data_IF_532638446235
#
_entry.id   IF_532638446235
#
_cell.length_a   1.000
_cell.length_b   1.000
_cell.length_c   1.000
_cell.angle_alpha   90.00
_cell.angle_beta   90.00
_cell.angle_gamma   90.00
#
_symmetry.space_group_name_H-M   'P 1'
#
loop_
_entity.id
_entity.type
_entity.pdbx_description
1 polymer ?
#
# COMPACT_ATOMS: atom_id res chain seq x y z
N UNK A 1 5.94 -18.01 0.35
CA UNK A 1 6.31 -16.47 0.40
C UNK A 1 7.34 -16.08 1.21
N UNK A 2 9.11 -15.98 -0.15
CA UNK A 2 10.22 -15.85 0.47
C UNK A 2 10.10 -14.43 1.64
N UNK A 3 10.82 -14.67 2.50
CA UNK A 3 10.74 -13.53 3.83
C UNK A 3 11.86 -12.27 3.31
N UNK A 4 10.82 -11.20 2.89
CA UNK A 4 12.34 -10.00 2.57
C UNK A 4 13.27 -9.58 3.53
N UNK A 5 14.69 -10.12 2.88
CA UNK A 5 15.79 -9.30 4.05
C UNK A 5 15.81 -7.99 4.20
N UNK A 6 16.62 -7.58 5.45
CA UNK A 6 16.41 -5.96 5.21
C UNK A 6 17.64 -5.59 3.93
N UNK A 7 18.67 -6.48 3.52
CA UNK A 7 19.05 -5.84 2.40
C UNK A 7 18.32 -6.04 1.11
N UNK A 8 17.28 -6.71 1.19
CA UNK A 8 15.77 -6.64 0.10
C UNK A 8 15.44 -5.30 0.17
N UNK A 9 14.98 -5.55 1.29
CA UNK A 9 14.16 -3.96 1.65
C UNK A 9 14.69 -2.82 1.01
N UNK A 10 16.02 -2.86 1.54
CA UNK A 10 17.37 -1.72 1.21
C UNK A 10 16.67 -1.21 -0.04
N UNK A 11 17.33 -2.45 -1.03
CA UNK A 11 17.35 -2.65 -2.42
C UNK A 11 16.14 -1.83 -3.19
N UNK A 12 14.93 -2.42 -2.35
CA UNK A 12 13.59 -1.72 -2.90
C UNK A 12 13.67 -0.57 -2.83
N UNK A 13 13.71 0.18 -1.55
CA UNK A 13 13.84 1.75 -0.95
C UNK A 13 14.13 2.18 -2.87
N UNK A 14 15.89 1.99 -2.43
CA UNK A 14 16.77 2.47 -3.90
C UNK A 14 15.87 2.71 -5.02
N UNK A 15 15.58 1.60 -5.33
CA UNK A 15 14.97 1.24 -6.56
C UNK A 15 13.95 2.46 -6.93
N UNK A 16 12.86 2.57 -5.48
CA UNK A 16 11.42 3.63 -5.57
C UNK A 16 11.52 4.71 -5.48
N UNK A 17 12.94 4.97 -4.87
CA UNK A 17 13.54 6.46 -4.87
C UNK A 17 13.70 6.88 -6.03
N UNK A 18 14.70 6.26 -6.78
CA UNK A 18 14.87 6.48 -8.01
C UNK A 18 13.52 6.76 -9.16
N UNK A 19 13.22 5.61 -9.17
CA UNK A 19 11.86 5.71 -9.79
C UNK A 19 10.82 6.90 -9.86
N UNK A 20 10.75 7.34 -8.39
CA UNK A 20 9.50 8.64 -8.35
C UNK A 20 10.51 9.67 -8.87
N UNK A 21 11.66 10.14 -8.54
CA UNK A 21 12.81 11.03 -9.36
C UNK A 21 12.76 11.44 -10.46
N UNK A 22 12.66 10.41 -10.90
CA UNK A 22 12.72 10.12 -12.89
C UNK A 22 11.15 10.31 -13.19
N UNK A 23 10.54 9.69 -12.69
CA UNK A 23 8.74 9.79 -12.99
C UNK A 23 8.29 11.30 -12.87
N UNK A 24 8.49 12.01 -11.73
CA UNK A 24 8.60 12.98 -11.69
C UNK A 24 9.47 14.35 -12.72
N UNK A 25 10.81 13.89 -12.90
CA UNK A 25 11.32 14.97 -13.52
C UNK A 25 11.25 14.30 -14.83
N UNK A 26 10.72 13.50 -15.95
CA UNK A 26 10.62 13.44 -16.88
C UNK A 26 9.78 12.76 -17.53
N UNK A 27 8.42 12.09 -16.46
CA UNK A 27 7.31 11.88 -16.38
C UNK A 27 7.11 10.14 -16.72
N UNK A 28 6.11 9.61 -16.41
CA UNK A 28 5.66 7.87 -16.14
C UNK A 28 6.01 7.60 -17.28
N UNK A 29 5.19 8.02 -18.37
CA UNK A 29 5.40 7.22 -19.71
C UNK A 29 6.64 7.44 -20.60
N UNK A 30 7.36 8.28 -19.86
CA UNK A 30 8.79 8.54 -21.18
C UNK A 30 9.90 7.62 -20.23
N UNK A 31 9.95 7.47 -18.59
CA UNK A 31 10.62 6.87 -18.26
C UNK A 31 10.47 4.94 -18.28
N UNK A 32 11.93 4.58 -18.19
CA UNK A 32 12.09 3.05 -19.06
C UNK A 32 12.91 2.52 -17.82
N UNK A 33 12.63 1.22 -17.45
CA UNK A 33 13.07 0.10 -16.71
C UNK A 33 15.20 0.44 -16.59
N UNK A 34 15.09 0.13 -17.77
CA UNK A 34 16.54 0.37 -17.87
C UNK A 34 17.26 1.80 -17.18
N UNK A 35 16.57 2.85 -17.16
CA UNK A 35 16.76 4.34 -16.62
C UNK A 35 16.52 4.21 -14.39
N UNK A 36 15.11 3.79 -14.95
CA UNK A 36 15.12 3.35 -13.33
C UNK A 36 16.63 2.72 -12.53
N UNK A 37 16.86 1.06 -12.98
CA UNK A 37 17.51 0.45 -12.72
C UNK A 37 18.86 1.12 -12.91
N UNK A 38 19.64 1.66 -13.56
CA UNK A 38 21.02 2.38 -13.85
C UNK A 38 21.00 3.50 -12.53
N UNK A 39 20.05 4.29 -12.83
CA UNK A 39 19.90 4.99 -11.16
C UNK A 39 19.90 4.97 -10.61
N UNK A 40 19.53 3.60 -9.74
CA UNK A 40 19.31 2.88 -8.44
C UNK A 40 20.41 2.05 -8.28
N UNK A 41 21.15 1.97 -9.35
CA UNK A 41 22.75 1.15 -9.24
C UNK A 41 22.68 -0.06 -8.87
N UNK A 42 21.65 -0.21 -9.61
CA UNK A 42 21.59 -1.82 -10.10
C UNK A 42 20.98 -2.44 -11.28
N UNK A 43 21.38 -4.00 -11.65
CA UNK A 43 20.66 -4.44 -13.10
C UNK A 43 19.27 -4.39 -13.37
N UNK A 44 19.40 -4.29 -14.61
CA UNK A 44 17.58 -4.99 -15.02
C UNK A 44 16.84 -5.76 -14.51
N UNK A 45 17.63 -6.67 -14.39
CA UNK A 45 17.40 -8.30 -13.54
C UNK A 45 17.62 -8.03 -12.22
N UNK A 46 17.78 -7.48 -11.56
CA UNK A 46 17.70 -7.17 -10.15
C UNK A 46 16.62 -6.52 -10.02
N UNK A 47 16.09 -4.91 -10.77
CA UNK A 47 15.01 -4.41 -11.03
C UNK A 47 13.70 -5.86 -11.13
N UNK A 48 13.57 -6.15 -12.05
CA UNK A 48 12.64 -7.66 -12.07
C UNK A 48 12.35 -8.56 -11.16
N UNK A 49 13.84 -8.48 -10.58
CA UNK A 49 13.43 -9.73 -9.38
C UNK A 49 13.15 -9.01 -8.12
N UNK A 50 12.51 -7.91 -7.86
CA UNK A 50 12.00 -6.85 -6.96
C UNK A 50 10.61 -6.53 -7.49
N UNK A 51 10.56 -6.08 -8.60
CA UNK A 51 9.68 -5.56 -9.27
C UNK A 51 9.51 -6.01 -10.92
N UNK A 52 8.34 -7.18 -10.81
CA UNK A 52 8.21 -8.03 -12.19
C UNK A 52 7.70 -6.68 -13.20
N UNK A 53 6.80 -5.47 -12.75
CA UNK A 53 6.72 -4.68 -14.03
C UNK A 53 7.13 -3.34 -13.77
N UNK A 54 7.22 -2.47 -14.27
CA UNK A 54 7.66 -0.37 -14.35
C UNK A 54 6.81 -0.75 -13.16
N UNK A 55 5.33 -0.55 -13.32
CA UNK A 55 3.99 -0.09 -12.75
C UNK A 55 4.50 -0.56 -11.26
N UNK A 56 4.62 -1.66 -10.50
CA UNK A 56 4.91 -2.38 -10.02
C UNK A 56 5.75 -2.14 -8.69
N UNK A 57 6.47 -0.99 -9.17
CA UNK A 57 7.41 -0.02 -8.88
C UNK A 57 6.82 1.11 -7.57
N UNK A 58 5.46 1.08 -7.79
CA UNK A 58 4.74 2.32 -7.17
C UNK A 58 3.58 1.21 -6.60
N UNK A 59 3.09 0.33 -7.06
CA UNK A 59 1.98 -0.37 -6.36
C UNK A 59 2.03 -1.83 -5.27
N UNK A 60 3.34 -1.97 -5.60
CA UNK A 60 3.75 -3.23 -4.96
C UNK A 60 4.04 -2.85 -3.41
N UNK A 61 3.12 -3.33 -2.55
CA UNK A 61 3.10 -3.44 -1.14
C UNK A 61 4.19 -4.19 -0.57
N UNK A 62 5.66 -4.11 0.34
CA UNK A 62 6.36 -5.12 0.87
C UNK A 62 5.34 -5.61 2.20
N UNK A 63 4.41 -4.98 3.13
CA UNK A 63 4.30 -4.82 4.02
C UNK A 63 2.85 -6.08 4.32
N UNK A 64 2.42 -6.96 2.85
CA UNK A 64 0.74 -7.67 2.79
C UNK A 64 1.00 -8.52 4.23
N UNK A 65 2.83 -9.01 4.14
CA UNK A 65 2.39 -10.05 5.83
C UNK A 65 2.31 -10.02 6.91
N UNK A 66 2.74 -8.13 7.04
CA UNK A 66 2.60 -7.43 8.33
C UNK A 66 0.76 -7.45 8.32
N UNK A 67 0.09 -6.74 7.83
CA UNK A 67 -1.35 -6.59 7.56
C UNK A 67 -1.65 -7.60 7.75
N UNK A 68 -1.18 -9.25 7.43
CA UNK A 68 -2.65 -10.24 7.56
C UNK A 68 -1.96 -10.56 9.07
N UNK A 69 -0.88 -10.57 9.54
CA UNK A 69 -0.60 -10.91 10.97
C UNK A 69 -1.06 -9.94 11.96
N UNK A 70 -1.40 -8.65 11.48
CA UNK A 70 -2.07 -7.40 12.24
C UNK A 70 -3.48 -7.83 12.56
N UNK A 71 -3.80 -8.28 11.34
CA UNK A 71 -5.18 -8.99 11.22
C UNK A 71 -5.87 -10.35 12.35
N UNK A 72 -4.69 -10.70 12.26
CA UNK A 72 -5.05 -12.41 12.68
C UNK A 72 -4.42 -12.03 14.55
N UNK A 73 -3.81 -11.03 14.55
CA UNK A 73 -3.34 -10.10 16.23
C UNK A 73 -4.79 -10.04 17.02
N UNK A 74 -5.95 -9.22 16.38
CA UNK A 74 -7.05 -8.71 16.56
C UNK A 74 -7.81 -9.97 17.64
N UNK A 75 -8.51 -9.67 18.31
CA UNK A 75 -9.65 -10.37 19.03
C UNK A 75 -10.65 -11.42 18.38
N UNK A 76 -10.63 -12.54 18.98
CA UNK A 76 -11.72 -13.09 17.86
C UNK A 76 -12.87 -13.23 17.98
N UNK A 77 -13.70 -12.82 19.34
CA UNK A 77 -14.70 -12.29 19.69
C UNK A 77 -15.27 -10.68 18.63
N UNK A 78 -14.65 -10.43 18.10
CA UNK A 78 -14.72 -9.04 17.21
C UNK A 78 -15.36 -9.30 15.99
N UNK A 79 -16.19 -9.04 15.26
CA UNK A 79 -16.40 -9.24 13.73
C UNK A 79 -15.48 -8.87 12.60
N UNK A 80 -15.72 -9.61 11.74
CA UNK A 80 -14.79 -9.60 10.48
C UNK A 80 -14.30 -8.63 10.33
N UNK A 81 -15.34 -7.61 9.76
CA UNK A 81 -14.94 -6.02 9.71
C UNK A 81 -14.15 -5.40 10.52
N UNK A 82 -14.47 -5.21 11.83
CA UNK A 82 -13.80 -4.69 12.64
C UNK A 82 -12.00 -5.18 12.97
N UNK A 83 -11.83 -6.79 12.60
CA UNK A 83 -11.03 -7.06 12.55
C UNK A 83 -9.70 -6.87 11.95
N UNK A 84 -10.34 -6.74 10.62
CA UNK A 84 -9.37 -6.13 9.60
C UNK A 84 -9.64 -4.80 9.68
N UNK A 85 -10.24 -4.00 10.06
CA UNK A 85 -9.94 -2.37 10.20
C UNK A 85 -9.20 -2.08 11.90
N UNK A 86 -9.54 -2.91 12.71
CA UNK A 86 -8.40 -2.66 13.80
C UNK A 86 -6.88 -3.11 13.96
N UNK A 87 -6.64 -4.48 12.71
CA UNK A 87 -5.64 -4.87 11.97
C UNK A 87 -4.61 -3.66 10.93
N UNK A 88 -5.32 -3.03 10.51
CA UNK A 88 -4.88 -2.51 9.43
C UNK A 88 -4.21 -0.97 9.95
N UNK A 89 -5.27 -0.43 11.33
CA UNK A 89 -5.01 0.87 11.73
C UNK A 89 -3.78 0.15 12.48
N UNK A 90 -3.44 -0.97 13.45
CA UNK A 90 -2.49 -1.15 13.86
C UNK A 90 -1.44 -1.76 13.58
N UNK A 91 -1.22 -1.60 12.35
CA UNK A 91 0.01 -1.65 11.02
C UNK A 91 0.16 -0.24 10.90
N UNK A 92 -0.27 0.57 10.78
CA UNK A 92 -0.12 1.94 10.05
C UNK A 92 0.59 2.44 11.30
N UNK A 93 0.60 1.71 12.64
CA UNK A 93 0.91 2.81 13.79
C UNK A 93 2.61 2.13 13.88
N UNK A 94 2.75 1.05 12.92
CA UNK A 94 4.42 0.21 13.30
C UNK A 94 5.23 0.90 12.05
N UNK A 95 4.38 1.54 10.78
CA UNK A 95 5.19 1.92 9.70
C UNK A 95 5.56 3.18 10.30
N UNK A 96 6.97 3.46 10.52
CA UNK A 96 7.56 4.72 11.34
C UNK A 96 7.10 5.70 10.13
N UNK A 97 7.92 7.36 10.58
CA UNK A 97 7.18 8.64 9.34
C UNK A 97 8.60 8.21 8.62
N UNK A 98 9.62 7.81 8.67
CA UNK A 98 10.39 7.61 7.65
C UNK A 98 10.20 7.67 5.97
N UNK A 99 8.74 7.30 5.61
CA UNK A 99 8.52 6.51 4.62
C UNK A 99 7.45 7.74 4.23
N UNK A 100 6.75 8.76 4.62
CA UNK A 100 5.79 9.84 4.91
C UNK A 100 5.96 10.89 3.23
N UNK A 101 7.16 11.59 3.23
CA UNK A 101 7.17 12.06 1.93
C UNK A 101 7.20 11.04 0.51
N UNK A 102 7.95 10.09 0.92
CA UNK A 102 7.85 9.05 -0.19
C UNK A 102 6.93 8.29 -0.78
N UNK A 103 6.04 8.37 0.26
CA UNK A 103 4.19 7.12 -0.19
C UNK A 103 3.31 8.58 -0.65
N UNK A 104 3.27 9.77 0.07
CA UNK A 104 3.10 10.98 -0.34
C UNK A 104 2.70 11.25 -2.11
N UNK A 105 4.37 10.98 -2.45
CA UNK A 105 4.79 10.85 -4.22
C UNK A 105 4.27 9.72 -4.82
N UNK A 106 4.49 8.80 -4.22
CA UNK A 106 3.53 7.41 -4.63
C UNK A 106 2.62 8.08 -5.22
N UNK A 107 1.55 8.24 -4.13
CA UNK A 107 0.12 8.06 -4.03
C UNK A 107 -0.17 9.57 -5.35
N UNK A 108 0.60 10.19 -5.28
CA UNK A 108 0.48 11.78 -6.45
C UNK A 108 0.23 11.38 -7.64
N UNK A 109 1.30 10.06 -7.92
CA UNK A 109 1.98 9.65 -9.16
C UNK A 109 0.61 8.91 -9.83
N UNK A 110 0.01 8.03 -8.83
CA UNK A 110 -0.79 6.71 -8.93
C UNK A 110 -2.18 7.65 -9.00
N UNK A 111 -3.03 8.30 -8.61
CA UNK A 111 -4.00 9.00 -8.04
C UNK A 111 -3.76 10.02 -9.96
N UNK A 112 -2.71 10.36 -10.17
CA UNK A 112 -2.49 11.07 -11.77
C UNK A 112 -2.82 10.25 -13.05
N UNK A 113 -1.93 8.80 -13.08
CA UNK A 113 -2.06 8.29 -14.06
C UNK A 113 -3.08 7.05 -13.80
N UNK A 114 -4.32 6.83 -14.97
CA UNK A 114 -5.17 5.91 -14.91
C UNK A 114 -4.37 4.43 -15.13
N UNK A 115 -3.18 4.10 -15.56
CA UNK A 115 -2.55 3.05 -16.12
C UNK A 115 -2.48 2.49 -14.68
N UNK A 116 -1.48 3.65 -13.85
CA UNK A 116 -1.58 3.22 -12.38
C UNK A 116 -2.68 2.93 -10.91
N UNK A 117 -3.49 3.45 -11.70
CA UNK A 117 -5.07 3.27 -10.45
C UNK A 117 -5.35 1.73 -11.05
N UNK A 118 -5.06 0.99 -12.03
CA UNK A 118 -5.66 -0.09 -12.68
C UNK A 118 -4.74 -1.20 -11.93
N UNK A 119 -3.62 -0.80 -12.16
CA UNK A 119 -2.04 -2.02 -11.26
C UNK A 119 -2.41 -1.77 -9.72
N UNK A 120 -2.80 -0.90 -8.91
CA UNK A 120 -3.28 -0.46 -7.63
C UNK A 120 -4.50 -1.83 -7.37
N UNK A 121 -5.51 -1.69 -8.09
CA UNK A 121 -6.67 -2.63 -7.96
C UNK A 121 -6.17 -4.18 -7.96
N UNK A 122 -4.94 -4.63 -8.59
CA UNK A 122 -4.48 -5.61 -9.13
C UNK A 122 -3.38 -5.93 -7.80
N UNK A 123 -2.54 -5.17 -7.28
CA UNK A 123 -1.69 -5.69 -6.57
C UNK A 123 -2.35 -5.55 -4.89
N UNK A 124 -3.34 -5.41 -4.80
CA UNK A 124 -4.81 -5.18 -3.66
C UNK A 124 -4.83 -6.62 -3.45
N UNK A 125 -4.91 -7.23 -4.39
CA UNK A 125 -5.40 -8.39 -4.40
C UNK A 125 -4.87 -9.77 -3.62
N UNK A 126 -3.20 -9.70 -3.94
CA UNK A 126 -2.37 -10.43 -2.74
C UNK A 126 -2.72 -10.12 -1.33
N UNK A 127 -2.54 -9.04 -1.05
CA UNK A 127 -2.94 -8.45 0.38
C UNK A 127 -4.59 -9.19 0.80
N UNK A 128 -5.63 -8.94 0.26
CA UNK A 128 -6.81 -8.85 0.16
C UNK A 128 -6.88 -10.58 0.54
N UNK A 129 -6.17 -11.35 -0.24
CA UNK A 129 -5.99 -12.99 -0.10
C UNK A 129 -5.29 -13.47 1.09
N UNK A 130 -4.14 -12.47 1.26
CA UNK A 130 -3.23 -12.75 2.82
C UNK A 130 -4.67 -12.54 4.19
N UNK A 131 -5.29 -11.46 3.70
CA UNK A 131 -5.91 -11.26 5.29
C UNK A 131 -6.97 -12.09 5.36
N UNK A 132 -7.87 -12.69 3.98
CA UNK A 132 -8.71 -13.89 3.83
C UNK A 132 -8.43 -14.87 4.68
N UNK A 133 -7.12 -15.38 4.33
CA UNK A 133 -7.05 -16.70 4.81
C UNK A 133 -6.19 -16.99 6.07
N UNK A 134 -5.58 -15.80 6.71
CA UNK A 134 -5.56 -15.37 8.11
C UNK A 134 -6.61 -15.66 8.89
N UNK A 135 -7.85 -14.56 8.40
CA UNK A 135 -8.97 -14.57 9.59
C UNK A 135 -9.76 -16.11 9.02
N UNK A 136 -9.56 -17.31 8.03
CA UNK A 136 -10.17 -18.48 7.56
C UNK A 136 -9.56 -19.61 8.61
N UNK A 137 -8.40 -19.04 8.34
CA UNK A 137 -7.49 -20.25 9.74
C UNK A 137 -7.59 -20.10 10.71
N UNK A 138 -8.38 -18.56 11.69
CA UNK A 138 -8.84 -18.66 12.68
C UNK A 138 -10.19 -19.03 12.76
N UNK A 139 -11.33 -19.69 11.67
CA UNK A 139 -13.13 -20.38 11.80
C UNK A 139 -13.74 -18.90 11.13
N UNK A 140 -13.19 -17.42 10.77
CA UNK A 140 -14.37 -16.95 10.05
C UNK A 140 -14.77 -17.67 8.61
N UNK A 141 -16.18 -17.56 8.14
CA UNK A 141 -16.28 -17.98 7.19
C UNK A 141 -15.74 -17.21 5.97
N UNK A 142 -15.33 -18.20 4.54
CA UNK A 142 -14.64 -17.68 3.90
C UNK A 142 -15.19 -16.55 2.85
N UNK A 143 -16.26 -16.18 2.61
CA UNK A 143 -17.13 -15.29 2.67
C UNK A 143 -17.22 -14.07 3.28
N UNK A 144 -17.44 -13.80 4.38
CA UNK A 144 -17.47 -13.07 5.52
C UNK A 144 -15.92 -12.60 5.87
N UNK A 145 -14.82 -13.37 5.39
CA UNK A 145 -13.80 -13.19 5.46
C UNK A 145 -13.35 -11.65 4.35
N UNK A 146 -13.50 -12.67 3.12
CA UNK A 146 -13.34 -11.81 1.48
C UNK A 146 -14.10 -10.48 1.71
N UNK A 147 -15.69 -10.47 2.00
CA UNK A 147 -16.13 -9.52 2.18
C UNK A 147 -15.43 -8.11 3.19
N UNK A 148 -15.04 -8.66 4.58
CA UNK A 148 -14.30 -7.54 5.11
C UNK A 148 -13.22 -7.13 4.46
N UNK A 149 -11.96 -8.26 4.29
CA UNK A 149 -10.88 -7.83 3.81
C UNK A 149 -11.03 -6.86 2.56
N UNK A 150 -12.05 -7.01 1.76
CA UNK A 150 -12.33 -6.11 0.20
C UNK A 150 -12.25 -4.77 0.31
N UNK A 151 -13.57 -4.83 1.37
CA UNK A 151 -14.34 -3.62 1.86
C UNK A 151 -13.27 -2.81 2.55
N UNK A 152 -12.67 -3.50 3.52
CA UNK A 152 -11.56 -2.10 4.15
C UNK A 152 -10.03 -1.91 3.23
N UNK A 153 -9.81 -2.74 2.83
CA UNK A 153 -8.47 -2.00 1.57
C UNK A 153 -9.36 -1.64 0.19
N UNK A 154 -10.90 -1.32 -0.23
CA UNK A 154 -11.43 -0.67 -0.97
C UNK A 154 -11.59 0.68 -0.50
N UNK A 155 -11.85 0.88 0.82
CA UNK A 155 -11.88 1.79 1.63
C UNK A 155 -10.68 2.67 1.52
N UNK A 156 -9.57 1.96 1.95
CA UNK A 156 -8.40 2.40 1.84
C UNK A 156 -7.57 3.07 0.58
N UNK A 157 -8.43 2.40 -0.45
CA UNK A 157 -7.88 2.51 -1.66
C UNK A 157 -8.13 3.73 -2.59
N UNK A 158 -9.83 3.68 -2.41
CA UNK A 158 -10.71 4.81 -2.93
C UNK A 158 -9.96 6.23 -2.03
N UNK A 159 -10.14 6.44 -0.62
CA UNK A 159 -9.68 7.63 0.37
C UNK A 159 -8.14 7.91 -0.37
N UNK A 160 -6.99 7.29 -0.65
CA UNK A 160 -5.51 7.26 -1.03
C UNK A 160 -5.47 8.09 -2.92
N UNK A 161 -6.72 7.20 -3.41
CA UNK A 161 -6.68 7.51 -4.68
C UNK A 161 -7.95 9.25 -4.74
N UNK A 162 -8.66 9.42 -4.18
CA UNK A 162 -9.17 11.02 -3.96
C UNK A 162 -8.72 12.03 -2.98
N UNK A 163 -7.72 11.78 -2.63
CA UNK A 163 -6.91 12.87 -1.53
C UNK A 163 -6.54 14.07 -2.72
N UNK A 164 -6.15 13.94 -4.14
CA UNK A 164 -5.65 15.03 -4.89
C UNK A 164 -6.59 16.13 -4.26
N UNK A 165 -8.21 15.32 -4.29
CA UNK A 165 -9.07 16.09 -5.01
C UNK A 165 -9.81 16.96 -3.58
N UNK A 166 -9.41 16.70 -2.77
CA UNK A 166 -9.94 16.88 -1.21
C UNK A 166 -9.91 18.08 -0.59
N UNK A 167 -10.93 19.31 -0.82
CA UNK A 167 -11.03 20.48 -0.59
C UNK A 167 -9.96 21.27 0.93
N UNK A 168 -10.01 20.16 1.51
CA UNK A 168 -9.08 20.63 3.14
C UNK A 168 -7.91 20.06 2.80
N UNK A 169 -6.73 19.99 1.80
CA UNK A 169 -5.46 19.77 1.45
C UNK A 169 -4.61 20.48 2.84
N UNK A 170 -4.32 19.98 3.72
CA UNK A 170 -3.85 20.01 4.33
C UNK A 170 -2.40 20.23 4.05
N UNK A 171 -1.02 21.10 4.96
CA UNK A 171 -0.32 21.95 4.24
C UNK A 171 1.03 21.00 3.97
N UNK A 172 1.50 20.86 3.29
CA UNK A 172 2.32 19.94 2.17
C UNK A 172 3.94 20.13 2.80
N UNK A 173 3.87 20.59 4.03
CA UNK A 173 4.52 20.30 5.11
C UNK A 173 4.87 19.72 6.04
N UNK A 174 3.85 19.31 6.42
CA UNK A 174 2.83 18.40 7.59
C UNK A 174 3.28 16.56 7.02
N UNK A 175 4.24 16.75 6.07
CA UNK A 175 4.66 15.60 6.35
C UNK A 175 4.70 13.83 6.29
N UNK A 176 3.27 13.24 5.57
CA UNK A 176 2.95 12.09 5.97
C UNK A 176 1.89 11.52 7.41
N UNK A 177 1.84 12.36 7.99
CA UNK A 177 0.70 12.63 9.05
C UNK A 177 -0.85 12.70 8.13
N UNK A 178 -0.82 12.84 6.96
CA UNK A 178 -1.75 13.28 6.40
C UNK A 178 -2.07 12.22 5.67
N UNK A 179 -1.51 11.41 5.35
CA UNK A 179 -1.97 9.60 4.79
C UNK A 179 -2.10 8.74 6.07
N UNK A 180 -1.48 8.67 7.04
CA UNK A 180 -2.22 8.02 8.04
C UNK A 180 -3.50 8.65 8.36
N UNK A 181 -3.92 9.41 8.12
CA UNK A 181 -4.81 10.59 8.70
C UNK A 181 -6.14 10.22 8.04
N UNK A 182 -5.58 10.34 6.72
CA UNK A 182 -7.02 9.70 5.35
C UNK A 182 -6.89 8.41 5.43
N UNK A 183 -6.24 7.28 5.44
CA UNK A 183 -6.53 5.68 5.65
C UNK A 183 -7.48 5.64 6.88
N UNK A 184 -6.92 6.66 8.25
CA UNK A 184 -7.45 5.77 9.23
C UNK A 184 -9.10 6.72 9.31
N UNK A 185 -9.23 7.83 8.67
CA UNK A 185 -10.93 8.05 8.79
C UNK A 185 -11.72 7.42 7.72
N UNK A 186 -10.89 7.21 6.52
CA UNK A 186 -11.43 6.17 5.44
C UNK A 186 -12.30 4.59 6.38
N UNK A 187 -11.29 4.26 7.17
CA UNK A 187 -11.30 2.88 8.39
C UNK A 187 -12.61 3.07 9.31
N UNK A 188 -12.42 4.32 10.01
CA UNK A 188 -13.54 4.93 10.70
C UNK A 188 -14.85 4.81 10.02
N UNK A 189 -14.70 5.34 8.99
CA UNK A 189 -16.54 5.29 7.62
C UNK A 189 -16.72 4.02 8.32
N UNK A 190 -16.13 2.85 8.16
CA UNK A 190 -16.74 1.80 8.28
C UNK A 190 -17.35 0.96 9.68
N UNK A 191 -15.93 1.74 10.50
CA UNK A 191 -17.35 1.29 12.35
C UNK A 191 -17.83 1.85 12.04
N UNK A 192 -18.95 2.70 11.75
CA UNK A 192 -19.79 3.75 12.04
C UNK A 192 -21.17 2.37 12.19
N UNK A 193 -21.64 1.33 12.32
CA UNK A 193 -22.95 0.76 12.51
C UNK A 193 -23.52 1.15 13.80
N UNK A 194 -24.65 1.41 13.68
CA UNK A 194 -25.24 1.91 14.55
C UNK A 194 -25.66 0.89 15.86
#
# INVERSE_FOLDING_TARGET
MATLTPRSLRTRARILDAALDLFERQGYDATTVAQVAAAAGVTQMTFFRHFPTKDSVLVSDPYDPLLARAVAAQPRDLGPVERVRRGLLAALGTIEPVEDATAERRVRLVAAHPALRAAVAAATADTERAITDALVADGVPRLDAAVAAAACLGACTAALLAMPDLPDRPDPTDGGRHLGAVVTRALELLGESP
#
